data_IF_290959411818
#
_entry.id   IF_290959411818
#
_cell.length_a   1.000
_cell.length_b   1.000
_cell.length_c   1.000
_cell.angle_alpha   90.00
_cell.angle_beta   90.00
_cell.angle_gamma   90.00
#
_symmetry.space_group_name_H-M   'P 1'
#
loop_
_entity.id
_entity.type
_entity.pdbx_description
1 polymer ?
#
# COMPACT_ATOMS: atom_id res chain seq x y z
N UNK A 1 -7.55 -8.90 11.77
CA UNK A 1 -5.63 -9.61 11.71
C UNK A 1 -5.42 -8.49 12.36
N UNK A 2 -4.74 -8.98 13.45
CA UNK A 2 -3.94 -7.75 14.58
C UNK A 2 -3.16 -6.79 13.69
N UNK A 3 -2.39 -5.88 14.30
CA UNK A 3 -1.21 -5.00 13.56
C UNK A 3 -0.28 -5.35 13.88
N UNK A 4 -0.10 -6.35 15.01
CA UNK A 4 1.03 -7.55 14.96
C UNK A 4 1.82 -8.38 13.39
N UNK A 5 0.69 -8.69 12.71
CA UNK A 5 1.32 -8.91 11.57
C UNK A 5 1.83 -8.61 10.54
N UNK A 6 1.50 -7.21 10.41
CA UNK A 6 1.95 -6.04 9.55
C UNK A 6 3.62 -5.55 9.60
N UNK A 7 3.31 -5.57 11.15
CA UNK A 7 5.09 -4.37 11.82
C UNK A 7 6.14 -5.75 11.84
N UNK A 8 6.26 -7.34 11.30
CA UNK A 8 6.88 -8.13 11.64
C UNK A 8 7.86 -8.03 10.16
N UNK A 9 6.68 -8.08 9.15
CA UNK A 9 7.53 -7.93 7.48
C UNK A 9 8.54 -8.33 7.43
N UNK A 10 8.95 -6.68 7.49
CA UNK A 10 10.68 -6.68 7.36
C UNK A 10 11.45 -7.29 8.13
N UNK A 11 11.43 -7.54 9.78
CA UNK A 11 12.06 -8.59 9.99
C UNK A 11 12.14 -9.87 9.80
N UNK A 12 10.85 -10.85 9.40
CA UNK A 12 10.82 -11.71 8.84
C UNK A 12 11.53 -11.65 7.27
N UNK A 13 11.65 -11.10 6.52
CA UNK A 13 12.09 -11.06 4.99
C UNK A 13 13.83 -10.87 5.57
N UNK A 14 14.55 -10.03 6.60
CA UNK A 14 15.69 -9.56 6.52
C UNK A 14 16.20 -11.22 7.59
N UNK A 15 15.35 -11.47 8.46
CA UNK A 15 15.79 -12.69 9.06
C UNK A 15 16.11 -14.22 8.16
N UNK A 16 15.33 -14.35 6.87
CA UNK A 16 15.34 -15.43 5.89
C UNK A 16 16.08 -15.39 4.63
N UNK A 17 16.58 -13.91 4.55
CA UNK A 17 16.92 -13.06 3.04
C UNK A 17 18.30 -12.39 3.21
N UNK A 18 18.58 -11.87 4.50
CA UNK A 18 19.98 -11.33 4.94
C UNK A 18 19.96 -9.80 4.49
N UNK A 19 18.96 -9.51 3.82
CA UNK A 19 18.63 -8.05 3.62
C UNK A 19 17.11 -8.11 2.66
N UNK A 20 16.80 -6.54 2.73
CA UNK A 20 15.59 -6.15 1.88
C UNK A 20 16.13 -5.00 0.75
N UNK A 21 16.14 -5.53 -0.43
CA UNK A 21 16.00 -4.56 -1.88
C UNK A 21 14.43 -4.21 -2.36
N UNK A 22 13.58 -4.41 -2.45
CA UNK A 22 12.56 -4.59 -3.53
C UNK A 22 11.00 -4.70 -1.91
N UNK A 23 10.15 -3.47 -1.87
CA UNK A 23 9.13 -4.09 -1.46
C UNK A 23 7.90 -4.05 -2.29
N UNK A 24 7.28 -4.83 -2.55
CA UNK A 24 6.06 -4.47 -3.94
C UNK A 24 4.75 -5.05 -2.77
N UNK A 25 3.95 -3.67 -2.25
CA UNK A 25 2.58 -4.26 -1.92
C UNK A 25 1.66 -4.15 -3.16
N UNK A 26 1.43 -5.48 -3.08
CA UNK A 26 0.41 -5.61 -4.28
C UNK A 26 -1.47 -6.28 -3.19
N UNK A 27 -1.11 -6.16 -2.06
CA UNK A 27 -2.49 -7.17 -1.36
C UNK A 27 -3.48 -6.13 -1.56
N UNK A 28 -4.53 -6.41 -2.12
CA UNK A 28 -5.93 -5.84 -1.81
C UNK A 28 -7.19 -6.72 -1.91
N UNK A 29 -8.15 -5.84 -1.64
CA UNK A 29 -9.68 -6.59 -1.82
C UNK A 29 -10.28 -5.43 -2.51
N UNK A 30 -11.13 -6.13 -3.61
CA UNK A 30 -11.94 -5.11 -4.60
C UNK A 30 -13.50 -5.26 -3.67
N UNK A 31 -13.85 -4.25 -3.79
CA UNK A 31 -15.34 -3.95 -3.58
C UNK A 31 -15.85 -3.03 -4.13
N UNK A 32 -17.14 -3.94 -5.13
CA UNK A 32 -18.03 -3.13 -5.85
C UNK A 32 -19.38 -2.71 -5.37
N UNK A 33 -19.09 -1.88 -4.67
CA UNK A 33 -20.69 -0.70 -4.84
C UNK A 33 -20.42 0.76 -4.91
N UNK A 34 -21.47 0.74 -5.39
CA UNK A 34 -21.54 3.07 -5.53
C UNK A 34 -21.59 3.17 -3.76
N UNK A 35 -21.33 4.66 -4.04
CA UNK A 35 -20.97 5.11 -2.32
C UNK A 35 -22.30 4.81 -1.64
N UNK A 36 -23.29 5.17 -1.97
CA UNK A 36 -24.95 4.69 -1.91
C UNK A 36 -25.41 3.07 -0.91
N UNK A 37 -24.24 2.77 -1.40
CA UNK A 37 -25.02 0.75 -1.26
C UNK A 37 -23.74 0.37 -0.40
N UNK A 38 -22.84 0.77 -0.12
CA UNK A 38 -21.69 0.33 0.77
C UNK A 38 -22.15 0.33 2.12
N UNK A 39 -22.01 -0.12 3.13
CA UNK A 39 -22.00 -0.29 3.77
C UNK A 39 -20.84 -0.10 4.88
N UNK A 40 -21.13 0.26 5.96
CA UNK A 40 -19.92 0.80 6.53
C UNK A 40 -18.72 -0.17 7.38
N UNK A 41 -18.94 -1.41 6.87
CA UNK A 41 -18.11 -2.54 7.41
C UNK A 41 -17.46 -2.97 6.06
N UNK A 42 -17.87 -2.47 4.79
CA UNK A 42 -17.29 -2.85 3.18
C UNK A 42 -16.01 -1.73 3.51
N UNK A 43 -16.03 -0.23 3.55
CA UNK A 43 -15.28 0.93 4.22
C UNK A 43 -14.53 0.43 4.91
N UNK A 44 -14.73 0.40 6.38
CA UNK A 44 -13.38 -0.07 7.40
C UNK A 44 -12.76 -1.10 6.64
N UNK A 45 -13.09 -2.73 5.93
CA UNK A 45 -12.16 -3.43 5.72
C UNK A 45 -11.37 -3.21 3.98
N UNK A 46 -12.20 -2.36 3.29
CA UNK A 46 -11.36 -1.94 1.77
C UNK A 46 -10.36 -1.05 2.84
N UNK A 47 -10.07 -0.27 3.27
CA UNK A 47 -9.24 1.12 4.21
C UNK A 47 -8.13 0.14 5.27
N UNK A 48 -8.78 -0.52 5.63
CA UNK A 48 -7.65 -1.49 6.81
C UNK A 48 -7.15 -2.56 5.68
N UNK A 49 -7.09 -3.40 4.91
CA UNK A 49 -6.54 -4.30 4.12
C UNK A 49 -5.90 -2.68 2.79
N UNK A 50 -6.25 -2.39 1.84
CA UNK A 50 -5.94 -1.52 0.99
C UNK A 50 -5.22 -0.90 1.49
N UNK A 51 -4.99 -0.15 1.99
CA UNK A 51 -4.25 1.47 3.06
C UNK A 51 -3.48 1.12 3.79
N UNK A 52 -4.16 0.84 5.20
CA UNK A 52 -3.64 0.89 6.50
C UNK A 52 -2.66 -0.15 6.26
N UNK A 53 -2.91 -1.48 5.60
CA UNK A 53 -1.97 -3.01 5.24
C UNK A 53 -0.69 -2.76 4.72
N UNK A 54 -0.69 -1.28 3.53
CA UNK A 54 0.19 -0.91 3.04
C UNK A 54 1.01 0.04 3.72
N UNK A 55 0.68 1.32 4.08
CA UNK A 55 1.35 1.56 4.92
C UNK A 55 1.93 0.86 6.32
N UNK A 56 1.38 -0.23 6.81
CA UNK A 56 2.15 -0.74 8.02
C UNK A 56 3.15 -1.36 7.25
N UNK A 57 3.24 -2.50 6.36
CA UNK A 57 4.04 -2.99 6.02
C UNK A 57 5.24 -2.62 4.62
N UNK A 58 4.66 -1.31 4.58
CA UNK A 58 5.96 -0.37 4.19
C UNK A 58 6.75 0.53 5.69
N UNK A 59 6.13 0.80 6.33
CA UNK A 59 7.02 1.60 7.86
C UNK A 59 7.47 -0.08 8.64
N UNK A 60 7.00 -1.25 8.65
CA UNK A 60 7.85 -2.18 8.51
C UNK A 60 9.04 -2.26 7.85
N UNK A 61 9.13 -2.00 6.48
CA UNK A 61 10.45 -2.32 5.81
C UNK A 61 11.18 -1.45 5.69
N UNK A 62 10.85 0.19 5.60
CA UNK A 62 11.61 1.26 5.66
C UNK A 62 13.40 0.89 6.19
N UNK A 63 12.89 0.59 7.67
CA UNK A 63 14.63 0.50 8.21
C UNK A 63 15.55 -0.52 7.65
N UNK A 64 14.82 -1.36 6.87
CA UNK A 64 15.62 -2.35 6.06
C UNK A 64 15.79 -2.58 4.86
N UNK A 65 14.98 -1.57 4.18
CA UNK A 65 15.53 -1.29 2.45
C UNK A 65 16.72 -0.67 2.63
N UNK A 66 17.97 -1.33 1.42
CA UNK A 66 19.37 -0.95 1.40
C UNK A 66 18.77 0.24 0.59
N UNK A 67 19.94 0.92 0.99
CA UNK A 67 20.06 2.37 0.05
C UNK A 67 20.52 1.86 -1.87
N UNK A 68 19.50 2.97 -2.75
CA UNK A 68 19.22 2.39 -3.93
C UNK A 68 17.98 1.53 -4.22
N UNK A 69 17.43 0.88 -2.95
CA UNK A 69 16.12 0.26 -3.25
C UNK A 69 15.05 0.28 -3.38
N UNK A 70 14.32 -0.13 -3.95
CA UNK A 70 12.59 0.32 -4.24
C UNK A 70 11.07 -0.24 -3.23
N UNK A 71 10.36 0.78 -3.14
CA UNK A 71 8.94 0.45 -3.17
C UNK A 71 8.03 0.48 -4.28
N UNK A 72 6.96 -0.45 -4.20
CA UNK A 72 6.24 -0.72 -5.78
C UNK A 72 4.85 -0.90 -4.95
N UNK A 73 4.15 0.06 -5.52
CA UNK A 73 2.29 0.09 -4.85
C UNK A 73 1.58 -0.35 -5.81
N UNK A 74 0.92 -1.03 -5.84
CA UNK A 74 0.08 -1.44 -7.03
C UNK A 74 -1.78 -0.90 -6.42
N UNK A 75 -1.70 0.01 -7.72
CA UNK A 75 -2.64 0.86 -7.77
C UNK A 75 -3.69 0.27 -8.52
N UNK A 76 -4.73 1.08 -9.11
CA UNK A 76 -5.14 0.55 -10.45
C UNK A 76 -5.75 2.11 -11.17
N UNK A 77 -6.01 1.90 -12.98
CA UNK A 77 -6.62 2.75 -13.54
C UNK A 77 -7.82 3.29 -13.35
N UNK A 78 -8.11 2.54 -12.29
CA UNK A 78 -9.59 3.47 -12.01
C UNK A 78 -9.66 4.44 -10.85
N UNK A 79 -8.66 4.73 -10.58
CA UNK A 79 -7.62 6.26 -10.05
C UNK A 79 -7.31 7.09 -10.85
N UNK A 80 -7.68 6.73 -12.40
CA UNK A 80 -8.11 7.80 -12.92
C UNK A 80 -9.34 8.08 -14.07
N UNK A 81 -10.05 6.89 -14.12
CA UNK A 81 -10.92 6.37 -14.67
C UNK A 81 -12.48 6.87 -14.02
N UNK A 82 -11.95 6.45 -12.80
CA UNK A 82 -13.19 7.20 -12.05
C UNK A 82 -14.74 5.98 -12.28
N UNK A 83 -14.73 4.98 -12.32
CA UNK A 83 -15.84 3.84 -12.70
C UNK A 83 -17.02 4.24 -11.93
N UNK A 84 -18.07 4.53 -12.41
CA UNK A 84 -19.34 4.30 -11.46
C UNK A 84 -19.60 2.84 -10.56
N UNK A 85 -19.93 2.71 -9.50
CA UNK A 85 -20.23 1.34 -8.75
C UNK A 85 -19.38 1.18 -8.17
N UNK A 86 -17.60 1.81 -8.21
CA UNK A 86 -16.48 1.28 -7.95
C UNK A 86 -16.26 2.52 -6.36
N UNK A 87 -16.35 3.66 -5.78
CA UNK A 87 -16.35 4.44 -5.39
C UNK A 87 -15.53 3.99 -4.04
N UNK A 88 -15.78 2.59 -3.18
CA UNK A 88 -15.10 2.20 -2.26
C UNK A 88 -13.41 2.08 -2.34
N UNK A 89 -13.25 1.09 -3.45
CA UNK A 89 -12.47 0.57 -4.11
C UNK A 89 -11.42 1.68 -4.56
N UNK A 90 -11.93 2.62 -5.42
CA UNK A 90 -11.10 3.52 -6.00
C UNK A 90 -10.67 4.28 -5.26
N UNK A 91 -11.42 5.22 -3.91
CA UNK A 91 -10.99 5.90 -2.89
C UNK A 91 -9.55 5.06 -2.19
N UNK A 92 -9.62 3.68 -1.97
CA UNK A 92 -8.46 3.32 -1.42
C UNK A 92 -7.62 3.24 -2.18
N UNK A 93 -7.92 2.94 -3.70
CA UNK A 93 -6.23 3.74 -4.78
C UNK A 93 -5.62 4.99 -4.78
N UNK A 94 -6.16 5.28 -4.71
CA UNK A 94 -6.68 7.29 -4.44
C UNK A 94 -5.40 7.80 -3.38
N UNK A 95 -5.96 6.98 -1.95
CA UNK A 95 -4.95 7.17 -1.06
C UNK A 95 -3.73 6.25 -1.23
N UNK A 96 -3.52 5.47 -1.68
CA UNK A 96 -2.19 4.79 -1.75
C UNK A 96 -1.51 5.60 -2.75
N UNK A 97 -1.93 5.88 -3.43
CA UNK A 97 -1.37 7.11 -4.75
C UNK A 97 -0.69 8.10 -4.10
N UNK A 98 -1.94 8.83 -3.31
CA UNK A 98 -1.21 10.05 -2.51
C UNK A 98 0.22 9.69 -1.27
N UNK A 99 0.03 8.51 -0.75
CA UNK A 99 0.98 8.26 0.16
C UNK A 99 2.27 7.71 -0.35
N UNK A 100 1.88 7.11 -1.65
CA UNK A 100 3.64 6.57 -2.20
C UNK A 100 4.21 8.00 -2.72
N UNK A 101 3.26 9.25 -3.16
CA UNK A 101 4.35 10.40 -3.87
C UNK A 101 4.83 11.17 -2.58
N UNK A 102 3.99 10.95 -1.45
CA UNK A 102 4.78 11.40 -0.10
C UNK A 102 5.99 10.53 0.49
N UNK A 103 5.91 9.25 0.29
CA UNK A 103 6.63 8.27 0.60
C UNK A 103 7.94 8.48 -0.35
N UNK A 104 8.04 8.93 -1.33
CA UNK A 104 8.85 8.46 -2.96
C UNK A 104 10.26 10.55 -2.34
N UNK A 105 9.27 11.32 -1.88
CA UNK A 105 9.87 12.68 -1.55
C UNK A 105 10.70 12.46 0.21
N UNK A 106 10.01 11.63 0.70
CA UNK A 106 10.84 11.22 1.81
C UNK A 106 11.82 10.27 2.08
N UNK A 107 12.05 9.53 0.73
CA UNK A 107 13.07 8.44 0.66
C UNK A 107 13.55 8.54 0.08
N UNK A 108 13.25 9.60 -1.07
CA UNK A 108 14.71 10.01 -2.30
C UNK A 108 16.30 10.23 -1.23
N UNK A 109 15.91 11.35 -0.32
CA UNK A 109 17.74 10.85 0.18
C UNK A 109 17.98 10.21 0.50
N UNK A 110 17.73 8.95 0.77
CA UNK A 110 18.21 7.62 1.51
C UNK A 110 18.29 6.87 -0.70
N UNK A 111 18.28 7.54 -1.27
CA UNK A 111 18.19 7.11 -2.71
C UNK A 111 17.27 5.73 -2.80
N UNK A 112 16.19 5.72 -1.90
CA UNK A 112 15.26 4.83 -2.11
C UNK A 112 13.65 5.20 -2.95
N UNK A 113 13.61 4.60 -4.13
CA UNK A 113 12.63 5.28 -5.27
C UNK A 113 11.28 4.39 -4.37
N UNK A 114 9.92 5.18 -5.06
CA UNK A 114 8.67 4.73 -4.66
C UNK A 114 7.99 5.25 -5.68
N UNK A 115 7.31 3.71 -5.99
CA UNK A 115 6.59 3.90 -7.45
C UNK A 115 4.74 3.40 -7.30
N UNK A 116 4.26 3.48 -8.07
CA UNK A 116 2.68 3.18 -8.22
C UNK A 116 3.12 2.87 -9.77
N UNK A 117 1.96 1.42 -9.67
CA UNK A 117 1.80 0.69 -10.97
C UNK A 117 -0.27 0.83 -10.76
N UNK A 118 -0.34 1.57 -12.03
CA UNK A 118 -2.04 1.69 -12.14
C UNK A 118 -2.64 1.23 -13.64
#
# INVERSE_FOLDING_TARGET
MTLIGYGQVGDAAVSHFGGLDILVNNSGIWTAAPVEHANEDDYRRAFELNVLGVILTTLSAIPHLREAGCVINISSSFTTLRRPGTSVYTATKVAVNSISEDLAKKLAPRNIRVNIIS
#
